data_IF_432096611166
#
_entry.id   IF_432096611166
#
_cell.length_a   1.000
_cell.length_b   1.000
_cell.length_c   1.000
_cell.angle_alpha   90.00
_cell.angle_beta   90.00
_cell.angle_gamma   90.00
#
_symmetry.space_group_name_H-M   'P 1'
#
loop_
_entity.id
_entity.type
_entity.pdbx_description
1 polymer ?
#
# COMPACT_ATOMS: atom_id res chain seq x y z
N UNK A 1 -24.41 8.34 4.70
CA UNK A 1 -23.16 8.94 5.33
C UNK A 1 -22.52 7.39 6.01
N UNK A 2 -23.51 5.90 6.50
CA UNK A 2 -22.61 5.24 7.05
C UNK A 2 -22.00 4.41 5.58
N UNK A 3 -22.52 4.04 4.66
CA UNK A 3 -21.72 3.59 3.52
C UNK A 3 -19.90 3.98 3.32
N UNK A 4 -19.82 4.96 2.92
CA UNK A 4 -19.01 6.04 2.85
C UNK A 4 -17.75 5.98 4.27
N UNK A 5 -17.71 5.79 5.52
CA UNK A 5 -17.58 5.52 6.87
C UNK A 5 -17.36 3.74 6.89
N UNK A 6 -17.81 3.07 6.07
CA UNK A 6 -17.17 1.49 6.21
C UNK A 6 -16.87 1.08 4.69
N UNK A 7 -16.29 2.03 3.99
CA UNK A 7 -15.37 1.88 3.02
C UNK A 7 -14.25 2.44 3.03
N UNK A 8 -14.21 3.50 4.45
CA UNK A 8 -12.74 4.19 4.63
C UNK A 8 -12.25 3.37 5.73
N UNK A 9 -13.03 2.42 6.44
CA UNK A 9 -13.02 1.55 7.40
C UNK A 9 -11.87 0.08 6.84
N UNK A 10 -12.53 -0.15 5.77
CA UNK A 10 -12.25 -1.39 5.27
C UNK A 10 -10.40 -0.98 4.75
N UNK A 11 -10.50 0.09 3.81
CA UNK A 11 -9.46 0.50 2.97
C UNK A 11 -7.93 0.60 4.22
N UNK A 12 -8.65 1.44 5.14
CA UNK A 12 -7.57 1.43 5.87
C UNK A 12 -7.01 -0.05 7.06
N UNK A 13 -7.94 -0.50 6.94
CA UNK A 13 -7.78 -2.04 7.63
C UNK A 13 -7.02 -2.76 6.52
N UNK A 14 -6.93 -2.64 5.25
CA UNK A 14 -6.17 -3.26 4.14
C UNK A 14 -4.67 -2.58 4.33
N UNK A 15 -4.66 -1.23 4.51
CA UNK A 15 -3.43 -0.51 4.47
C UNK A 15 -2.57 -1.21 5.89
N UNK A 16 -3.35 -1.60 6.78
CA UNK A 16 -2.74 -1.50 8.31
C UNK A 16 -2.31 -2.94 8.15
N UNK A 17 -3.28 -3.84 7.30
CA UNK A 17 -2.46 -5.08 7.48
C UNK A 17 -1.03 -5.27 6.72
N UNK A 18 -1.59 -4.67 5.18
CA UNK A 18 0.20 -4.76 4.61
C UNK A 18 1.51 -3.85 5.24
N UNK A 19 0.85 -2.91 6.00
CA UNK A 19 1.55 -2.57 6.85
C UNK A 19 2.49 -3.35 8.01
N UNK A 20 1.76 -4.30 8.65
CA UNK A 20 2.08 -5.50 9.51
C UNK A 20 3.03 -6.22 8.89
N UNK A 21 2.32 -6.31 7.75
CA UNK A 21 2.96 -7.59 7.00
C UNK A 21 5.04 -7.39 5.92
N UNK A 22 5.07 -6.07 5.93
CA UNK A 22 6.24 -5.29 5.32
C UNK A 22 6.59 -5.54 6.81
N UNK A 23 6.21 -4.71 8.02
CA UNK A 23 7.15 -4.88 8.96
C UNK A 23 7.83 -6.77 9.43
N UNK A 24 6.76 -7.22 9.51
CA UNK A 24 7.30 -8.39 9.87
C UNK A 24 8.05 -8.99 8.53
N UNK A 25 7.91 -8.81 7.95
CA UNK A 25 8.93 -9.44 6.35
C UNK A 25 10.67 -8.83 6.72
N UNK A 26 9.82 -7.27 7.06
CA UNK A 26 11.74 -6.61 7.63
C UNK A 26 12.19 -7.22 8.59
N UNK A 27 11.77 -7.76 9.61
CA UNK A 27 12.00 -8.35 10.58
C UNK A 27 13.08 -9.68 10.50
N UNK A 28 11.89 -10.47 9.80
CA UNK A 28 12.36 -12.01 9.09
C UNK A 28 13.58 -11.90 8.43
N UNK A 29 13.54 -10.87 7.40
CA UNK A 29 14.70 -10.49 6.80
C UNK A 29 16.12 -9.94 7.34
N UNK A 30 16.18 -9.47 8.38
CA UNK A 30 17.12 -8.66 9.28
C UNK A 30 17.53 -9.64 10.23
N UNK A 31 16.67 -10.84 10.57
CA UNK A 31 16.72 -11.52 11.73
C UNK A 31 17.05 -12.87 12.00
N UNK A 32 16.43 -13.52 10.68
CA UNK A 32 16.50 -14.79 10.50
C UNK A 32 16.96 -15.27 8.92
N UNK A 33 18.40 -15.53 9.25
CA UNK A 33 19.25 -16.10 7.82
C UNK A 33 18.54 -16.93 7.43
N UNK A 34 18.15 -16.95 5.86
CA UNK A 34 17.37 -17.63 5.11
C UNK A 34 17.34 -19.20 5.10
N UNK A 35 18.56 -19.81 5.64
CA UNK A 35 18.72 -21.38 5.67
C UNK A 35 17.49 -21.89 6.93
N UNK A 36 17.39 -21.22 7.85
CA UNK A 36 16.96 -21.50 9.17
C UNK A 36 15.81 -21.29 9.20
N UNK A 37 14.80 -21.82 8.03
CA UNK A 37 13.23 -20.93 7.99
C UNK A 37 12.60 -22.87 7.11
N UNK A 38 12.14 -23.27 7.39
CA UNK A 38 11.99 -24.97 6.91
C UNK A 38 10.70 -24.64 5.93
N UNK A 39 11.11 -24.68 4.89
CA UNK A 39 9.98 -24.42 3.95
C UNK A 39 9.98 -22.94 2.83
N UNK A 40 11.00 -22.41 3.40
CA UNK A 40 11.46 -21.01 2.41
C UNK A 40 12.30 -21.43 1.98
N UNK A 41 12.07 -20.89 0.15
CA UNK A 41 13.42 -21.23 -0.44
C UNK A 41 14.45 -20.28 -0.26
N UNK A 42 15.56 -20.80 -0.43
CA UNK A 42 16.62 -19.64 -0.24
C UNK A 42 16.84 -18.82 -1.55
N UNK A 43 16.40 -17.54 -1.02
CA UNK A 43 16.31 -16.38 -1.78
C UNK A 43 17.47 -15.75 -1.62
N UNK A 44 18.20 -15.50 -2.99
CA UNK A 44 19.74 -14.73 -3.39
C UNK A 44 19.84 -13.98 -2.42
N UNK A 45 21.06 -13.48 -2.21
CA UNK A 45 21.40 -12.25 -1.70
C UNK A 45 20.62 -11.02 -2.31
N UNK A 46 21.02 -10.99 -3.29
CA UNK A 46 20.32 -10.28 -4.45
C UNK A 46 18.89 -9.91 -4.21
N UNK A 47 18.06 -11.00 -3.98
CA UNK A 47 16.07 -10.66 -4.17
C UNK A 47 16.29 -10.26 -2.77
N UNK A 48 16.95 -10.68 -1.84
CA UNK A 48 16.71 -10.19 -0.02
C UNK A 48 17.29 -8.74 -0.23
N UNK A 49 17.72 -8.28 -0.78
CA UNK A 49 18.03 -6.73 -0.86
C UNK A 49 17.21 -6.18 -1.65
N UNK A 50 16.78 -6.43 -2.87
CA UNK A 50 15.40 -5.98 -3.41
C UNK A 50 14.30 -5.65 -2.80
N UNK A 51 14.08 -7.34 -1.87
CA UNK A 51 12.67 -7.52 -1.01
C UNK A 51 12.84 -6.83 -0.26
N UNK A 52 13.77 -6.26 0.54
CA UNK A 52 14.23 -5.38 1.57
C UNK A 52 13.67 -3.77 0.99
N UNK A 53 14.36 -3.06 0.33
CA UNK A 53 13.83 -2.20 -0.31
C UNK A 53 12.42 -1.61 -0.74
N UNK A 54 11.88 -3.12 -0.81
CA UNK A 54 10.49 -2.91 -1.72
C UNK A 54 9.87 -2.83 -0.31
N UNK A 55 9.92 -3.81 0.82
CA UNK A 55 9.40 -3.45 1.88
C UNK A 55 9.11 -1.94 2.52
N UNK A 56 10.80 -1.60 2.27
CA UNK A 56 10.75 -0.23 2.87
C UNK A 56 10.27 0.80 2.36
N UNK A 57 10.16 0.80 1.06
CA UNK A 57 9.46 2.05 0.10
C UNK A 57 7.45 1.80 0.16
N UNK A 58 7.48 0.55 0.16
CA UNK A 58 5.96 -0.14 1.02
C UNK A 58 5.46 1.04 2.05
N UNK A 59 6.46 0.34 3.27
CA UNK A 59 6.33 1.15 4.54
C UNK A 59 6.15 2.62 4.59
N UNK A 60 7.23 3.18 3.97
CA UNK A 60 7.00 4.80 3.80
C UNK A 60 5.52 5.27 2.80
N UNK A 61 5.67 4.85 2.05
CA UNK A 61 4.55 4.59 1.64
C UNK A 61 2.69 4.46 2.20
N UNK A 62 2.80 3.68 2.75
CA UNK A 62 1.71 3.57 3.64
C UNK A 62 1.49 4.53 4.49
N UNK A 63 2.65 5.13 5.42
CA UNK A 63 2.60 6.06 6.25
C UNK A 63 2.22 6.96 5.41
N UNK A 64 2.91 7.48 4.71
CA UNK A 64 2.08 8.75 3.77
C UNK A 64 0.52 8.97 3.71
N UNK A 65 0.21 7.54 3.00
CA UNK A 65 -1.28 7.53 2.91
C UNK A 65 -1.77 7.88 4.11
N UNK A 66 -1.60 7.33 5.23
CA UNK A 66 -2.02 7.51 6.26
C UNK A 66 -2.30 8.77 7.06
N UNK A 67 -1.11 9.70 6.43
CA UNK A 67 -0.83 10.86 7.23
C UNK A 67 -1.56 11.78 5.49
N UNK A 68 -2.65 11.13 5.04
CA UNK A 68 -3.28 11.68 3.83
C UNK A 68 -2.92 12.65 2.73
N UNK A 69 -1.33 12.25 2.65
CA UNK A 69 -0.65 12.83 1.60
C UNK A 69 -0.27 12.04 0.09
N UNK A 70 -1.45 12.12 -0.42
CA UNK A 70 -2.16 11.61 -1.97
C UNK A 70 -0.80 11.24 -2.82
N UNK A 71 0.16 11.89 -2.50
CA UNK A 71 1.49 11.74 -3.24
C UNK A 71 2.02 10.42 -3.48
N UNK A 72 1.62 10.00 -2.12
CA UNK A 72 2.59 8.76 -2.06
C UNK A 72 1.64 7.55 -2.29
N UNK A 73 0.70 7.56 -2.34
CA UNK A 73 -0.21 6.73 -3.41
C UNK A 73 0.59 6.16 -4.51
N UNK A 74 1.74 7.28 -5.35
CA UNK A 74 2.33 6.74 -5.92
C UNK A 74 3.23 6.00 -5.74
N UNK A 75 4.05 6.39 -4.78
CA UNK A 75 5.17 5.45 -4.35
C UNK A 75 4.09 3.76 -4.25
N UNK A 76 3.41 3.86 -3.50
CA UNK A 76 2.40 2.57 -3.31
C UNK A 76 2.39 1.66 -4.55
N UNK A 77 2.26 2.76 -5.72
CA UNK A 77 1.75 1.92 -7.19
C UNK A 77 3.10 1.30 -7.38
N UNK A 78 4.20 2.73 -7.14
CA UNK A 78 5.48 2.49 -7.79
C UNK A 78 6.34 0.68 -7.08
N UNK A 79 6.01 0.53 -6.23
CA UNK A 79 6.28 -0.24 -5.02
C UNK A 79 5.47 -2.07 -5.41
N UNK A 80 4.45 -1.37 -5.96
CA UNK A 80 2.95 -2.72 -6.24
C UNK A 80 3.89 -3.51 -7.81
N UNK A 81 4.14 -2.32 -8.77
CA UNK A 81 4.94 -2.95 -9.90
C UNK A 81 6.32 -3.50 -9.73
N UNK A 82 7.00 -2.75 -9.22
CA UNK A 82 8.49 -3.62 -8.64
C UNK A 82 8.74 -4.67 -8.12
N UNK A 83 7.76 -5.02 -7.06
CA UNK A 83 7.47 -5.79 -6.31
C UNK A 83 6.93 -7.43 -7.44
N UNK A 84 5.66 -7.03 -8.28
CA UNK A 84 5.90 -7.76 -9.19
C UNK A 84 6.97 -8.10 -10.03
N UNK A 85 7.50 -7.27 -10.47
CA UNK A 85 8.82 -7.20 -11.26
C UNK A 85 10.08 -8.48 -11.12
N UNK A 86 10.29 -8.27 -9.84
CA UNK A 86 11.03 -8.74 -8.70
C UNK A 86 10.73 -10.58 -8.68
N UNK A 87 9.13 -10.34 -8.71
CA UNK A 87 8.97 -12.10 -8.47
C UNK A 87 9.47 -12.89 -8.99
N UNK A 88 9.85 -12.43 -10.62
CA UNK A 88 10.23 -13.54 -11.66
C UNK A 88 11.82 -12.82 -11.68
N UNK A 89 12.32 -12.15 -11.29
CA UNK A 89 13.92 -12.56 -11.18
C UNK A 89 14.77 -13.45 -10.78
N UNK A 90 15.25 -14.28 -11.47
CA UNK A 90 16.24 -15.05 -10.89
C UNK A 90 15.69 -16.20 -10.53
N UNK A 91 14.23 -16.64 -10.48
CA UNK A 91 13.42 -17.49 -10.18
C UNK A 91 12.66 -18.37 -11.48
N UNK A 92 12.81 -20.12 -11.90
CA UNK A 92 12.23 -20.99 -12.86
C UNK A 92 10.37 -20.29 -12.56
N UNK A 93 10.39 -20.04 -14.22
CA UNK A 93 8.81 -19.49 -14.47
C UNK A 93 7.91 -20.65 -13.75
N UNK A 94 6.83 -20.33 -13.00
CA UNK A 94 6.16 -21.52 -12.66
C UNK A 94 4.51 -20.79 -13.21
N UNK A 95 3.66 -21.60 -13.14
CA UNK A 95 2.19 -20.55 -13.86
C UNK A 95 1.44 -20.32 -12.46
N UNK A 96 1.97 -21.12 -11.11
CA UNK A 96 0.99 -20.82 -10.01
C UNK A 96 1.76 -19.62 -9.03
N UNK A 97 2.89 -19.07 -9.66
CA UNK A 97 3.31 -17.92 -8.98
C UNK A 97 2.88 -16.54 -9.80
N UNK A 98 3.25 -16.79 -10.94
CA UNK A 98 2.57 -15.87 -11.72
C UNK A 98 1.12 -15.20 -11.71
N UNK A 99 0.32 -15.95 -11.55
CA UNK A 99 -1.32 -15.83 -11.08
C UNK A 99 -1.32 -15.33 -9.85
N UNK A 100 -0.22 -15.96 -8.52
CA UNK A 100 -0.56 -14.96 -7.50
C UNK A 100 0.35 -13.58 -7.16
N UNK A 101 1.17 -13.88 -8.00
CA UNK A 101 1.67 -12.29 -8.70
C UNK A 101 0.78 -10.93 -8.84
N UNK A 102 0.33 -11.82 -9.98
CA UNK A 102 -0.85 -10.91 -10.76
C UNK A 102 -2.19 -10.45 -10.05
N UNK A 103 -2.54 -11.77 -9.18
CA UNK A 103 -3.88 -11.34 -8.18
C UNK A 103 -3.31 -10.52 -7.55
N UNK A 104 -2.36 -10.27 -6.31
CA UNK A 104 -1.42 -9.44 -5.72
C UNK A 104 -1.73 -7.73 -6.01
N UNK A 105 -0.92 -8.11 -7.17
CA UNK A 105 -1.08 -6.53 -8.09
C UNK A 105 -2.53 -6.07 -8.72
N UNK A 106 -3.19 -6.67 -8.88
CA UNK A 106 -4.38 -6.10 -9.18
C UNK A 106 -5.31 -5.90 -8.29
N UNK A 107 -5.08 -6.67 -6.71
CA UNK A 107 -5.52 -5.94 -5.76
C UNK A 107 -4.84 -4.33 -5.02
N UNK A 108 -3.75 -4.62 -5.10
CA UNK A 108 -3.33 -3.44 -4.50
C UNK A 108 -3.16 -2.25 -5.60
N UNK A 109 -3.58 -2.65 -6.87
CA UNK A 109 -3.77 -1.13 -7.45
C UNK A 109 -5.36 -0.43 -7.38
N UNK A 110 -6.17 -2.03 -7.13
CA UNK A 110 -7.51 -1.66 -6.60
C UNK A 110 -7.83 -0.93 -5.63
N UNK A 111 -7.01 -1.14 -4.53
CA UNK A 111 -6.85 -0.40 -3.38
C UNK A 111 -6.42 1.03 -3.77
N UNK A 112 -5.75 1.19 -4.56
CA UNK A 112 -4.85 2.71 -5.05
C UNK A 112 -5.71 3.21 -5.46
N UNK A 113 -6.46 2.74 -6.24
CA UNK A 113 -7.64 3.63 -6.98
C UNK A 113 -8.78 4.01 -5.97
N UNK A 114 -8.92 3.23 -5.47
CA UNK A 114 -10.14 3.38 -4.23
C UNK A 114 -9.65 4.73 -3.32
N UNK A 115 -8.21 4.73 -2.89
CA UNK A 115 -7.50 5.79 -2.05
C UNK A 115 -7.58 7.00 -3.02
N UNK A 116 -7.31 7.11 -4.50
CA UNK A 116 -7.38 8.29 -5.20
C UNK A 116 -9.08 8.73 -5.26
N UNK A 117 -9.62 7.96 -5.32
CA UNK A 117 -11.34 8.06 -5.22
C UNK A 117 -11.64 8.78 -3.56
N UNK A 118 -11.24 8.54 -2.84
CA UNK A 118 -11.47 8.46 -1.53
C UNK A 118 -10.73 10.34 -1.31
N UNK A 119 -9.27 10.67 -2.14
CA UNK A 119 -8.73 11.61 -1.48
C UNK A 119 -9.39 12.90 -2.42
N UNK A 120 -9.77 12.67 -3.56
CA UNK A 120 -10.74 13.24 -4.56
C UNK A 120 -11.91 13.93 -4.07
N UNK A 121 -12.89 12.68 -3.09
CA UNK A 121 -14.03 13.18 -2.29
C UNK A 121 -13.47 14.59 -1.27
N UNK A 122 -12.60 13.96 -0.99
CA UNK A 122 -12.09 14.94 0.35
C UNK A 122 -11.86 16.19 -0.07
N UNK A 123 -10.92 16.18 -1.02
CA UNK A 123 -10.75 17.32 -1.71
C UNK A 123 -11.77 18.28 -2.11
N UNK A 124 -12.98 17.50 -2.73
CA UNK A 124 -14.39 18.33 -2.76
C UNK A 124 -14.69 18.77 -1.55
N UNK A 125 -14.75 18.14 -1.08
CA UNK A 125 -15.68 18.56 0.66
C UNK A 125 -14.69 19.70 1.12
N UNK A 126 -13.64 19.37 1.52
CA UNK A 126 -12.87 20.73 1.70
C UNK A 126 -13.05 22.24 1.03
N UNK A 127 -12.71 22.07 -0.46
CA UNK A 127 -13.17 23.04 -1.40
C UNK A 127 -14.86 23.57 -0.99
N UNK A 128 -15.21 22.82 -0.28
CA UNK A 128 -17.10 23.60 -0.45
C UNK A 128 -17.54 23.90 0.91
N UNK A 129 -16.75 23.50 1.87
CA UNK A 129 -16.34 23.99 3.38
C UNK A 129 -15.68 25.77 3.28
N UNK A 130 -14.84 25.71 2.43
CA UNK A 130 -14.31 27.07 2.29
C UNK A 130 -15.57 28.15 1.31
N UNK A 131 -16.46 27.55 0.67
CA UNK A 131 -17.63 28.27 -0.14
C UNK A 131 -18.64 28.61 0.66
N UNK A 132 -19.02 28.27 1.81
CA UNK A 132 -19.79 29.08 2.82
C UNK A 132 -19.45 30.26 3.51
N UNK A 133 -19.68 31.22 2.91
CA UNK A 133 -19.73 32.74 3.55
C UNK A 133 -20.58 32.66 4.64
N UNK A 134 -20.09 32.47 6.38
CA UNK A 134 -20.31 32.84 7.21
C UNK A 134 -21.45 34.06 7.12
N UNK A 135 -22.98 33.85 6.67
CA UNK A 135 -24.10 35.00 7.18
C UNK A 135 -24.02 34.72 8.41
N UNK A 136 -23.19 35.99 9.21
CA UNK A 136 -23.30 36.44 10.45
C UNK A 136 -24.77 36.99 9.60
N UNK A 137 -25.41 36.37 10.87
CA UNK A 137 -26.71 36.94 11.18
C UNK A 137 -26.71 37.68 12.64
N UNK A 138 -25.93 39.12 12.32
CA UNK A 138 -25.80 39.80 13.13
C UNK A 138 -27.16 40.72 13.00
N UNK A 139 -28.06 40.77 13.49
CA UNK A 139 -29.05 40.89 14.11
C UNK A 139 -28.91 42.74 15.10
N UNK A 140 -29.19 43.53 14.20
CA UNK A 140 -29.17 44.79 15.07
C UNK A 140 -30.17 45.50 14.49
#
# INVERSE_FOLDING_TARGET
MEEKLKRGCILSGWLWLELIGSFISIIITLFIPSGKLPGVPEASSMQQILSTIINIIFFVSIIGILRWKKVFTYGYIGATLLSFVTAFIGQKFEISMFIGALIGVLLNLWASYALFRLFEKLEIQCSNEDAEPVKDDINL
#
